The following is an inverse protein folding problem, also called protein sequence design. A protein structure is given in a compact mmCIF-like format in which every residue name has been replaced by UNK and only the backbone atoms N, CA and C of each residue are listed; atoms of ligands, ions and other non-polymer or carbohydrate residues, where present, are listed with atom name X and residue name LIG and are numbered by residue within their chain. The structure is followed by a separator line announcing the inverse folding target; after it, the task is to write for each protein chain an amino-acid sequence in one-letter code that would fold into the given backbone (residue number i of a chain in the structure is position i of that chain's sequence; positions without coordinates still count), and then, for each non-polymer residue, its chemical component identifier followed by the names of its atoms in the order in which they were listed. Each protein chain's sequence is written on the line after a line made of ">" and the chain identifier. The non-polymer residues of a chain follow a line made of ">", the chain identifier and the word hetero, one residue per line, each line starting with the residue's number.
data_IF_395869615818
#
_entry.id   IF_395869615818
#
_cell.length_a   1.000
_cell.length_b   1.000
_cell.length_c   1.000
_cell.angle_alpha   90.00
_cell.angle_beta   90.00
_cell.angle_gamma   90.00
#
_symmetry.space_group_name_H-M   'P 1'
#
loop_
_entity.id
_entity.type
_entity.pdbx_description
1 polymer ?
#
# COMPACT_ATOMS: atom_id res chain seq x y z
N UNK A 1 -8.82 -17.44 9.86
CA UNK A 1 -7.86 -16.88 9.28
C UNK A 1 -8.18 -16.12 8.56
N UNK A 2 -8.18 -14.51 8.07
CA UNK A 2 -8.76 -13.61 7.22
C UNK A 2 -6.94 -13.04 6.10
N UNK A 3 -7.13 -12.93 4.86
CA UNK A 3 -6.51 -12.41 3.97
C UNK A 3 -7.19 -11.15 3.09
N UNK A 4 -6.98 -10.13 3.01
CA UNK A 4 -7.54 -8.95 2.26
C UNK A 4 -6.28 -7.95 1.76
N UNK A 5 -6.45 -8.63 0.52
CA UNK A 5 -5.24 -8.60 -0.93
C UNK A 5 -3.90 -9.23 -0.88
N UNK A 6 -3.92 -10.67 -1.32
CA UNK A 6 -2.51 -11.79 -1.17
C UNK A 6 -2.07 -11.27 -2.46
N UNK A 7 -0.65 -11.50 -2.44
CA UNK A 7 0.53 -11.53 -3.00
C UNK A 7 1.01 -12.97 -2.94
N UNK A 8 0.73 -14.23 -3.91
CA UNK A 8 1.13 -15.52 -3.75
C UNK A 8 2.64 -15.46 -4.41
N UNK A 9 3.74 -16.21 -4.03
CA UNK A 9 4.68 -16.52 -4.53
C UNK A 9 4.62 -17.81 -4.65
N UNK A 10 5.56 -18.16 -5.92
CA UNK A 10 5.58 -19.80 -6.22
C UNK A 10 7.01 -20.35 -6.51
N UNK A 11 7.44 -21.00 -5.92
CA UNK A 11 8.80 -21.61 -6.43
C UNK A 11 8.57 -23.15 -6.68
N UNK A 12 7.37 -23.45 -6.72
CA UNK A 12 7.10 -24.86 -7.67
C UNK A 12 5.86 -24.95 -8.48
N UNK A 13 5.37 -26.17 -8.38
CA UNK A 13 4.55 -26.56 -9.87
C UNK A 13 2.93 -26.85 -8.85
N UNK A 14 2.90 -26.29 -7.72
CA UNK A 14 1.71 -26.44 -6.74
C UNK A 14 1.46 -26.29 -5.88
N UNK A 15 0.19 -25.03 -5.07
CA UNK A 15 0.06 -24.70 -3.81
C UNK A 15 -1.10 -25.05 -3.80
N UNK A 16 -1.06 -25.60 -2.48
CA UNK A 16 -2.52 -25.90 -2.15
C UNK A 16 -2.59 -25.17 -0.49
N UNK A 17 -3.32 -24.36 -0.23
CA UNK A 17 -4.44 -24.17 0.73
C UNK A 17 -5.32 -24.46 1.39
N UNK A 18 -4.54 -25.61 2.54
CA UNK A 18 -5.87 -26.35 3.31
C UNK A 18 -6.46 -25.27 4.13
N UNK A 19 -7.82 -25.85 4.41
CA UNK A 19 -8.85 -25.20 5.07
C UNK A 19 -9.46 -26.43 5.77
N UNK A 20 -8.64 -26.52 7.08
CA UNK A 20 -9.04 -27.57 8.28
C UNK A 20 -10.22 -27.76 8.84
N UNK A 21 -10.98 -28.68 8.89
CA UNK A 21 -12.07 -28.68 10.02
C UNK A 21 -12.28 -27.83 10.70
N UNK A 22 -13.41 -27.09 11.39
CA UNK A 22 -13.32 -26.32 12.31
C UNK A 22 -12.34 -24.79 12.14
N UNK A 23 -12.02 -24.60 10.93
CA UNK A 23 -11.45 -23.43 10.74
C UNK A 23 -12.44 -22.39 9.68
N UNK A 24 -12.21 -21.12 9.56
CA UNK A 24 -12.89 -20.27 8.59
C UNK A 24 -11.59 -19.54 7.76
N UNK A 25 -11.37 -19.74 6.67
CA UNK A 25 -10.26 -18.86 5.51
C UNK A 25 -11.44 -18.02 4.88
N UNK A 26 -10.90 -16.11 5.33
CA UNK A 26 -11.77 -15.08 4.64
C UNK A 26 -10.43 -14.72 3.99
N UNK A 27 -11.09 -14.73 2.41
CA UNK A 27 -10.25 -13.81 1.52
C UNK A 27 -11.27 -12.94 0.57
N UNK A 28 -10.90 -11.85 0.69
CA UNK A 28 -12.02 -10.81 0.40
C UNK A 28 -11.68 -10.15 -0.53
N UNK A 29 -10.10 -9.94 -1.12
CA UNK A 29 -10.05 -9.34 -2.46
C UNK A 29 -9.19 -9.75 -3.49
N UNK A 30 -8.54 -8.36 -3.83
CA UNK A 30 -7.93 -9.35 -5.12
C UNK A 30 -6.15 -10.43 -4.91
N UNK A 31 -6.48 -11.57 -5.33
CA UNK A 31 -4.86 -12.75 -5.49
C UNK A 31 -4.39 -11.82 -6.73
N UNK A 32 -3.23 -11.61 -6.03
CA UNK A 32 -2.03 -10.92 -6.94
C UNK A 32 -0.99 -12.32 -7.52
N UNK A 33 -0.97 -13.03 -8.42
CA UNK A 33 -0.23 -13.99 -8.51
C UNK A 33 0.98 -14.11 -9.31
N UNK A 34 2.21 -13.40 -8.30
CA UNK A 34 3.64 -13.52 -9.30
C UNK A 34 4.21 -14.54 -9.73
N UNK A 35 3.46 -14.49 -11.14
CA UNK A 35 4.14 -16.36 -11.92
C UNK A 35 5.41 -15.93 -12.54
N UNK A 36 6.34 -16.61 -12.48
CA UNK A 36 7.77 -16.86 -13.34
C UNK A 36 7.76 -16.95 -14.87
N UNK A 37 7.89 -16.27 -15.82
CA UNK A 37 7.34 -16.62 -17.42
C UNK A 37 7.41 -17.62 -17.42
N UNK A 38 6.46 -18.75 -18.55
CA UNK A 38 7.00 -19.81 -18.86
C UNK A 38 6.61 -20.81 -17.94
N UNK A 39 5.97 -20.70 -16.55
CA UNK A 39 5.61 -21.55 -15.41
C UNK A 39 3.72 -21.76 -15.31
N UNK A 40 3.54 -22.82 -15.54
CA UNK A 40 2.04 -23.27 -15.23
C UNK A 40 1.74 -22.57 -13.57
N UNK A 41 0.88 -22.02 -13.40
CA UNK A 41 0.80 -22.27 -11.94
C UNK A 41 -0.68 -22.13 -11.73
N UNK A 42 -0.66 -23.03 -10.84
CA UNK A 42 -1.96 -23.95 -10.05
C UNK A 42 -2.02 -23.83 -8.94
N UNK A 43 -2.53 -22.74 -8.82
CA UNK A 43 -3.08 -22.22 -7.00
C UNK A 43 -4.49 -23.51 -6.41
N UNK A 44 -4.39 -23.53 -5.42
CA UNK A 44 -5.33 -24.80 -5.11
C UNK A 44 -6.29 -24.10 -3.82
N UNK A 45 -7.34 -24.36 -3.20
CA UNK A 45 -7.80 -24.33 -1.82
C UNK A 45 -8.75 -25.62 -2.14
N UNK A 46 -8.58 -26.25 -1.22
CA UNK A 46 -9.20 -27.21 -0.47
C UNK A 46 -9.90 -26.94 1.31
N UNK A 47 -11.06 -27.03 0.86
CA UNK A 47 -11.95 -26.86 2.14
C UNK A 47 -12.69 -28.49 2.73
N UNK A 48 -12.01 -28.81 3.69
CA UNK A 48 -12.22 -29.87 4.19
C UNK A 48 -13.81 -30.05 5.08
N UNK A 49 -14.13 -30.90 5.08
CA UNK A 49 -15.48 -31.02 5.78
C UNK A 49 -15.77 -30.77 7.25
N UNK A 50 -16.44 -29.81 7.34
CA UNK A 50 -16.63 -28.79 8.53
C UNK A 50 -15.81 -27.27 8.87
N UNK A 51 -14.86 -27.05 7.64
CA UNK A 51 -14.48 -25.84 7.93
C UNK A 51 -15.09 -25.45 6.89
N UNK A 52 -14.83 -23.64 6.74
CA UNK A 52 -15.73 -22.66 5.85
C UNK A 52 -14.50 -21.73 5.17
N UNK A 53 -15.32 -21.64 4.05
CA UNK A 53 -14.16 -20.78 3.31
C UNK A 53 -15.30 -19.31 2.76
N UNK A 54 -15.00 -18.08 3.30
CA UNK A 54 -15.59 -17.32 2.28
C UNK A 54 -14.55 -16.12 1.39
N UNK A 55 -14.98 -16.39 0.73
CA UNK A 55 -13.94 -16.27 -1.08
C UNK A 55 -14.91 -14.86 -1.85
N UNK A 56 -13.83 -13.85 -2.36
CA UNK A 56 -14.48 -13.02 -3.26
C UNK A 56 -14.46 -14.00 -4.69
N UNK A 57 -15.75 -13.06 -5.41
CA UNK A 57 -15.69 -13.70 -6.92
C UNK A 57 -14.14 -13.75 -7.33
N UNK A 58 -13.26 -13.24 -7.27
CA UNK A 58 -12.12 -13.23 -8.04
C UNK A 58 -11.46 -14.14 -7.48
N UNK A 59 -11.11 -14.14 -5.98
CA UNK A 59 -10.52 -15.34 -5.96
C UNK A 59 -11.38 -17.06 -6.08
N UNK A 60 -12.23 -17.12 -6.03
CA UNK A 60 -12.97 -18.39 -6.76
C UNK A 60 -12.84 -18.36 -8.38
N UNK A 61 -12.53 -17.53 -9.04
CA UNK A 61 -12.50 -17.43 -10.53
C UNK A 61 -10.96 -17.94 -10.65
N UNK A 62 -10.22 -17.29 -10.01
CA UNK A 62 -8.59 -17.28 -10.21
C UNK A 62 -7.90 -18.88 -9.41
N UNK A 63 -8.46 -19.30 -8.68
CA UNK A 63 -8.23 -20.55 -7.78
C UNK A 63 -8.87 -21.56 -8.01
N UNK A 64 -8.26 -23.07 -8.38
CA UNK A 64 -8.96 -24.07 -8.29
C UNK A 64 -9.27 -24.16 -6.97
N UNK A 65 -10.94 -24.26 -6.42
CA UNK A 65 -11.80 -24.34 -5.66
C UNK A 65 -11.96 -26.03 -5.37
N UNK A 66 -11.28 -27.14 -4.68
CA UNK A 66 -11.75 -28.71 -3.99
C UNK A 66 -12.79 -28.24 -2.83
N UNK A 67 -14.11 -27.81 -2.95
CA UNK A 67 -14.87 -27.98 -1.95
C UNK A 67 -15.51 -28.92 -1.04
N UNK A 68 -15.36 -29.88 -0.14
CA UNK A 68 -15.89 -30.89 0.58
C UNK A 68 -16.46 -29.78 2.22
N UNK A 69 -16.26 -28.73 2.46
CA UNK A 69 -17.33 -28.28 3.79
C UNK A 69 -18.22 -26.67 2.80
N UNK A 70 -18.07 -25.95 3.39
CA UNK A 70 -19.31 -24.62 3.30
C UNK A 70 -17.94 -23.63 2.60
N UNK A 71 -18.21 -22.97 1.75
CA UNK A 71 -18.26 -22.29 0.72
C UNK A 71 -19.00 -21.07 0.35
N UNK A 72 -18.69 -19.77 1.29
CA UNK A 72 -19.57 -18.80 0.98
C UNK A 72 -18.92 -17.68 0.02
N UNK A 73 -19.61 -17.30 -0.75
CA UNK A 73 -19.14 -15.83 -1.46
C UNK A 73 -19.03 -14.72 -0.88
N UNK A 74 -17.68 -13.99 -0.38
CA UNK A 74 -17.72 -13.29 0.12
C UNK A 74 -18.32 -12.12 -0.61
N UNK A 75 -19.66 -11.22 0.18
CA UNK A 75 -20.22 -10.64 -0.52
C UNK A 75 -19.47 -9.53 -1.48
N UNK A 76 -19.60 -8.80 -2.45
CA UNK A 76 -18.95 -8.07 -3.34
C UNK A 76 -19.31 -6.14 -3.00
N UNK A 77 -19.43 -6.16 -1.10
CA UNK A 77 -19.44 -5.18 -1.03
C UNK A 77 -18.34 -4.31 0.11
N UNK A 78 -16.91 -5.01 -0.87
CA UNK A 78 -16.20 -3.91 -1.01
C UNK A 78 -16.66 -2.95 -1.95
N UNK A 79 -16.88 -1.76 -1.41
CA UNK A 79 -17.36 -0.18 -2.15
C UNK A 79 -16.18 -1.15 -3.74
N UNK A 80 -16.83 -0.63 -4.63
CA UNK A 80 -15.53 -1.10 -5.92
C UNK A 80 -14.28 -0.13 -5.73
N UNK A 81 -13.08 -0.83 -5.49
CA UNK A 81 -11.56 -0.28 -5.06
C UNK A 81 -12.01 1.19 -5.43
N UNK A 82 -12.08 2.22 -4.14
CA UNK A 82 -11.66 3.78 -4.36
C UNK A 82 -10.89 3.80 -5.32
N UNK A 83 -9.66 3.20 -5.73
CA UNK A 83 -8.69 3.78 -6.24
C UNK A 83 -8.84 2.55 -7.82
N UNK A 84 -9.26 3.28 -8.49
CA UNK A 84 -8.89 3.19 -10.12
C UNK A 84 -7.83 3.28 -10.84
N UNK A 85 -6.94 2.34 -11.57
CA UNK A 85 -6.22 3.46 -13.00
C UNK A 85 -6.72 4.08 -13.13
N UNK A 86 -5.66 5.26 -13.64
CA UNK A 86 -6.50 6.57 -14.45
C UNK A 86 -5.38 6.88 -15.74
N UNK A 87 -3.99 5.52 -15.72
CA UNK A 87 -3.43 5.57 -16.52
C UNK A 87 -3.03 5.07 -17.11
N UNK A 88 -1.86 4.27 -18.13
CA UNK A 88 -1.06 3.32 -18.69
C UNK A 88 0.09 3.80 -18.06
N UNK A 89 0.71 2.94 -17.68
CA UNK A 89 2.34 2.79 -17.73
C UNK A 89 3.04 1.90 -18.83
N UNK A 90 3.54 2.92 -19.85
CA UNK A 90 4.30 2.33 -20.91
C UNK A 90 5.74 2.30 -20.88
N UNK A 91 6.20 1.53 -19.86
CA UNK A 91 7.50 1.85 -19.52
C UNK A 91 8.39 3.07 -19.62
N UNK A 92 7.98 4.47 -19.73
CA UNK A 92 8.46 5.60 -19.93
C UNK A 92 9.93 6.13 -18.79
N UNK A 93 9.54 5.37 -18.06
CA UNK A 93 10.74 5.97 -17.35
C UNK A 93 11.72 5.07 -16.91
N UNK A 94 12.94 5.47 -17.84
CA UNK A 94 14.32 4.84 -18.16
C UNK A 94 14.98 4.31 -17.14
N UNK A 95 14.74 4.98 -15.76
CA UNK A 95 15.37 4.31 -14.87
C UNK A 95 14.86 3.80 -13.33
N UNK A 96 13.51 3.05 -14.10
CA UNK A 96 12.82 1.74 -13.56
C UNK A 96 13.22 0.88 -14.67
N UNK A 97 13.84 -0.23 -14.74
CA UNK A 97 13.82 -1.05 -15.56
C UNK A 97 12.56 -2.59 -15.10
N UNK A 98 12.46 -3.40 -15.73
CA UNK A 98 11.36 -4.20 -15.53
C UNK A 98 11.38 -5.08 -14.50
N UNK A 99 12.85 -5.58 -14.35
CA UNK A 99 13.44 -6.39 -13.78
C UNK A 99 13.87 -5.63 -12.16
N UNK A 100 13.85 -4.72 -11.88
CA UNK A 100 13.90 -4.24 -10.45
C UNK A 100 12.96 -4.37 -9.33
N UNK A 101 13.20 -4.55 -8.19
CA UNK A 101 12.50 -5.09 -7.17
C UNK A 101 11.44 -4.30 -7.33
N UNK A 102 11.36 -2.50 -7.40
CA UNK A 102 10.43 -1.59 -7.07
C UNK A 102 9.81 -1.22 -8.62
N UNK A 103 10.24 -1.96 -9.35
CA UNK A 103 8.92 -1.86 -10.50
C UNK A 103 8.05 -2.01 -10.45
N UNK A 104 7.46 -2.89 -10.20
CA UNK A 104 5.94 -3.16 -9.98
C UNK A 104 4.82 -2.09 -8.79
N UNK A 105 5.97 -1.27 -8.16
CA UNK A 105 5.29 -0.67 -7.12
C UNK A 105 5.70 0.51 -7.84
N UNK A 106 6.16 1.00 -8.59
CA UNK A 106 6.40 2.39 -9.55
C UNK A 106 5.02 2.67 -10.49
N UNK A 107 5.27 1.43 -11.05
CA UNK A 107 3.57 1.21 -12.04
C UNK A 107 2.66 1.44 -11.81
N UNK A 108 2.43 1.12 -10.11
CA UNK A 108 1.19 0.79 -9.68
C UNK A 108 0.75 1.92 -9.15
N UNK A 109 1.77 2.89 -8.58
CA UNK A 109 2.04 4.16 -8.25
C UNK A 109 1.57 5.24 -9.36
N UNK A 110 2.40 4.81 -10.37
CA UNK A 110 1.88 5.78 -11.71
C UNK A 110 0.49 5.49 -12.16
N UNK A 111 0.10 4.24 -12.47
CA UNK A 111 -1.24 3.72 -12.94
C UNK A 111 -2.54 4.68 -12.26
N UNK A 112 -2.10 4.42 -11.03
CA UNK A 112 -3.77 4.58 -10.23
C UNK A 112 -3.22 6.48 -9.64
N UNK A 113 -2.74 7.26 -10.24
CA UNK A 113 -1.95 8.52 -10.26
C UNK A 113 -1.24 9.04 -8.90
N UNK A 114 -0.85 8.07 -8.44
CA UNK A 114 -0.13 8.56 -6.41
C UNK A 114 0.53 9.04 -7.31
N UNK A 115 1.91 8.50 -8.19
CA UNK A 115 3.44 9.59 -8.34
C UNK A 115 3.35 9.57 -9.73
N UNK A 116 3.68 10.74 -10.26
CA UNK A 116 4.46 11.01 -11.83
C UNK A 116 5.83 10.81 -12.05
N UNK A 117 6.39 10.78 -11.30
CA UNK A 117 7.58 11.02 -11.80
C UNK A 117 8.68 11.91 -11.54
N UNK A 118 10.12 12.32 -11.47
CA UNK A 118 10.87 13.57 -11.56
C UNK A 118 10.48 14.30 -12.92
N UNK A 119 10.77 13.55 -13.97
CA UNK A 119 10.29 13.92 -15.20
C UNK A 119 9.75 13.10 -15.89
N UNK A 120 9.52 13.14 -17.23
CA UNK A 120 8.51 12.80 -18.39
C UNK A 120 9.45 11.51 -19.26
N UNK A 121 11.17 11.07 -18.04
CA UNK A 121 11.67 9.91 -18.51
C UNK A 121 12.09 9.18 -17.28
N UNK A 122 12.08 9.65 -16.11
CA UNK A 122 12.85 9.83 -15.01
C UNK A 122 11.70 9.49 -14.29
N UNK A 123 12.02 8.42 -13.02
CA UNK A 123 11.13 8.22 -11.94
C UNK A 123 11.99 8.80 -10.02
N UNK A 124 13.41 8.80 -10.84
CA UNK A 124 14.37 8.48 -9.61
C UNK A 124 14.42 8.06 -8.30
N UNK A 125 14.42 6.57 -8.66
CA UNK A 125 13.76 5.50 -7.11
C UNK A 125 14.80 5.77 -6.05
N UNK A 126 16.02 6.01 -6.41
CA UNK A 126 17.22 6.35 -5.29
C UNK A 126 16.96 7.75 -5.04
N UNK A 127 16.40 8.29 -5.23
CA UNK A 127 16.24 9.92 -5.02
C UNK A 127 15.54 9.94 -3.48
N UNK A 128 16.04 11.31 -2.55
CA UNK A 128 15.57 11.60 -1.87
C UNK A 128 14.06 12.39 -1.66
N UNK A 129 13.08 12.26 -0.76
CA UNK A 129 11.82 12.74 -0.87
C UNK A 129 11.96 13.77 0.30
N UNK A 130 11.50 14.99 -0.50
CA UNK A 130 11.19 16.56 0.33
C UNK A 130 10.05 16.13 0.99
N UNK A 131 9.74 17.28 1.61
CA UNK A 131 8.57 17.50 2.46
C UNK A 131 7.52 17.85 1.51
N UNK A 132 7.22 18.82 0.68
CA UNK A 132 6.66 18.69 -0.12
C UNK A 132 6.15 17.73 -0.86
N UNK A 133 6.72 16.82 -1.95
CA UNK A 133 6.95 15.26 -2.24
C UNK A 133 5.89 14.72 -1.58
N UNK A 134 6.60 14.62 -0.02
CA UNK A 134 5.83 13.29 0.81
C UNK A 134 4.32 14.05 0.78
N UNK A 135 3.92 15.48 1.18
CA UNK A 135 2.71 15.67 1.56
C UNK A 135 2.02 15.84 -0.24
N UNK A 136 2.65 15.87 -1.54
CA UNK A 136 1.71 15.62 -2.41
C UNK A 136 1.59 13.88 -2.57
N UNK A 137 2.51 12.92 -2.56
CA UNK A 137 1.91 11.72 -2.47
C UNK A 137 0.80 11.93 -1.30
N UNK A 138 1.07 11.79 -0.27
CA UNK A 138 0.05 11.91 0.61
C UNK A 138 -1.68 12.73 0.21
N UNK A 139 -1.36 13.91 -0.43
CA UNK A 139 -2.62 13.84 -0.53
C UNK A 139 -3.16 13.45 -2.40
N UNK A 140 -2.27 12.61 -3.07
CA UNK A 140 -2.89 11.75 -4.02
C UNK A 140 -3.92 10.91 -3.50
N UNK A 141 -3.04 10.37 -2.26
CA UNK A 141 -3.74 8.89 -1.89
C UNK A 141 -4.94 9.40 -1.48
N UNK A 142 -5.02 10.44 -0.67
CA UNK A 142 -6.10 11.07 0.15
C UNK A 142 -7.35 11.60 -1.26
N UNK A 143 -6.94 11.97 -1.81
CA UNK A 143 -7.84 12.59 -3.35
C UNK A 143 -8.82 11.29 -3.53
N UNK A 144 -7.88 10.47 -3.80
CA UNK A 144 -8.03 8.99 -4.49
C UNK A 144 -8.92 8.24 -4.16
N UNK A 145 -8.72 8.09 -2.55
CA UNK A 145 -9.60 7.57 -1.15
C UNK A 145 -11.11 8.68 -1.63
N UNK A 146 -11.02 9.97 -1.15
CA UNK A 146 -11.98 10.92 -0.99
C UNK A 146 -12.94 11.57 -1.70
N UNK A 147 -12.57 11.69 -3.35
CA UNK A 147 -12.80 11.81 -4.63
C UNK A 147 -12.62 13.47 -3.97
N UNK A 148 -11.66 13.99 -3.44
CA UNK A 148 -11.62 15.62 -3.29
C UNK A 148 -10.80 15.94 -3.94
N UNK A 149 -10.66 17.33 -4.17
CA UNK A 149 -9.86 18.04 -5.87
C UNK A 149 -9.06 18.93 -4.76
N UNK A 150 -8.03 19.27 -5.37
CA UNK A 150 -6.61 20.42 -4.66
C UNK A 150 -6.64 21.66 -5.72
N UNK A 151 -6.80 22.91 -5.17
CA UNK A 151 -6.87 23.62 -6.08
C UNK A 151 -5.69 23.89 -7.20
N UNK A 152 -5.35 24.52 -7.78
CA UNK A 152 -3.88 24.88 -8.50
C UNK A 152 -3.32 26.27 -7.70
N UNK A 153 -2.14 26.15 -7.99
CA UNK A 153 -1.38 27.53 -6.90
C UNK A 153 -1.49 28.47 -8.30
N UNK A 154 -1.90 29.34 -7.08
CA UNK A 154 -1.53 30.50 -7.77
C UNK A 154 -0.21 31.55 -8.83
N UNK A 155 -0.73 32.36 -9.54
CA UNK A 155 1.10 32.89 -9.87
C UNK A 155 1.95 33.66 -9.00
N UNK A 156 2.66 33.02 -9.07
CA UNK A 156 4.07 33.28 -7.79
C UNK A 156 3.88 32.93 -6.68
N UNK A 157 2.98 31.79 -5.98
CA UNK A 157 2.84 30.83 -5.82
C UNK A 157 4.00 29.76 -5.64
N UNK A 158 4.46 29.03 -4.15
CA UNK A 158 5.28 27.89 -4.27
C UNK A 158 3.97 26.96 -4.72
N UNK A 159 4.60 26.12 -5.45
CA UNK A 159 3.75 24.74 -6.09
C UNK A 159 2.94 23.70 -4.88
N UNK A 160 3.41 23.39 -4.00
CA UNK A 160 3.28 22.93 -2.92
C UNK A 160 2.33 23.65 -1.75
N UNK A 161 2.35 24.86 -1.90
CA UNK A 161 1.13 25.59 -0.90
C UNK A 161 0.00 25.03 -1.20
N UNK A 162 -0.52 24.74 -2.30
CA UNK A 162 -2.02 24.27 -1.93
C UNK A 162 -2.33 22.57 -1.34
N UNK A 163 -1.23 21.90 -1.69
CA UNK A 163 -0.96 20.85 -0.89
C UNK A 163 -0.43 20.38 0.66
N UNK A 164 -0.12 21.61 0.97
CA UNK A 164 0.25 22.23 1.97
C UNK A 164 -1.79 22.49 2.92
N UNK A 165 -1.97 23.26 2.46
CA UNK A 165 -3.06 23.64 2.74
C UNK A 165 -4.41 22.37 2.76
N UNK A 166 -4.32 21.94 1.86
CA UNK A 166 -5.13 20.43 2.12
C UNK A 166 -5.17 19.24 2.63
N UNK A 167 -3.51 19.11 3.12
CA UNK A 167 -2.86 18.35 4.48
C UNK A 167 -3.28 18.46 5.80
N UNK A 168 -3.45 20.38 5.54
CA UNK A 168 -3.93 21.03 7.56
C UNK A 168 -5.30 20.91 7.01
N UNK A 169 -6.21 20.95 5.91
CA UNK A 169 -7.83 20.92 6.22
C UNK A 169 -8.49 19.95 6.31
N UNK A 170 -7.52 18.79 6.18
CA UNK A 170 -7.92 17.38 5.99
C UNK A 170 -6.96 16.54 7.06
N UNK A 171 -6.49 17.27 8.19
CA UNK A 171 -6.17 17.21 9.73
C UNK A 171 -4.91 16.21 9.09
N UNK A 172 -4.20 15.39 8.12
CA UNK A 172 -3.24 15.07 7.42
C UNK A 172 -2.09 15.51 8.21
N UNK A 173 -1.32 16.69 8.35
CA UNK A 173 -0.62 17.48 9.25
C UNK A 173 -0.94 18.47 9.97
N UNK A 174 -0.59 19.09 11.46
CA UNK A 174 -0.99 20.05 11.82
C UNK A 174 -0.50 21.57 10.86
N UNK A 175 -1.41 22.31 11.24
CA UNK A 175 -0.45 23.98 11.06
C UNK A 175 0.58 24.27 11.36
N UNK A 176 1.55 24.57 10.78
CA UNK A 176 3.05 24.65 11.30
C UNK A 176 3.99 23.61 11.60
N UNK A 177 3.70 22.44 11.59
CA UNK A 177 4.30 21.38 11.30
C UNK A 177 5.48 20.99 10.68
N UNK A 178 5.38 21.51 9.63
CA UNK A 178 7.13 22.02 8.94
C UNK A 178 7.54 23.12 8.50
N UNK A 179 8.36 23.71 8.45
CA UNK A 179 8.70 24.88 8.56
C UNK A 179 9.64 25.08 7.10
N UNK A 180 10.03 24.16 6.30
CA UNK A 180 10.63 24.25 5.16
C UNK A 180 10.64 23.10 4.55
N UNK A 181 9.65 23.25 3.15
CA UNK A 181 9.39 22.02 3.19
C UNK A 181 10.00 21.61 1.53
N UNK A 182 11.40 22.49 1.51
CA UNK A 182 12.24 21.33 0.49
C UNK A 182 13.23 21.10 0.95
N UNK A 183 13.72 20.74 2.06
CA UNK A 183 14.11 19.70 3.09
C UNK A 183 13.34 18.49 2.78
N UNK A 184 14.59 17.57 3.09
CA UNK A 184 14.40 15.67 2.76
C UNK A 184 13.77 15.41 3.80
N UNK A 185 12.14 14.96 3.98
CA UNK A 185 11.65 14.62 4.90
C UNK A 185 12.20 12.76 5.67
N UNK A 186 11.67 12.68 7.04
CA UNK A 186 12.60 11.47 7.46
C UNK A 186 11.54 10.94 7.29
N UNK A 187 12.34 9.60 7.76
CA UNK A 187 11.27 8.46 7.83
C UNK A 187 10.05 8.54 8.97
N UNK A 188 10.71 8.86 10.09
CA UNK A 188 9.81 9.35 11.33
C UNK A 188 8.56 10.33 10.38
N UNK A 189 8.94 11.26 10.09
CA UNK A 189 7.88 12.53 10.07
C UNK A 189 6.91 11.87 8.47
N UNK A 190 7.40 10.98 7.77
CA UNK A 190 6.46 10.47 6.64
C UNK A 190 5.73 9.32 7.33
N UNK A 191 6.30 8.54 8.57
CA UNK A 191 5.30 7.66 8.78
C UNK A 191 4.18 8.44 9.57
N UNK A 192 4.71 9.68 10.14
CA UNK A 192 3.24 10.56 10.96
C UNK A 192 2.52 10.99 9.46
N UNK A 193 3.02 11.30 8.45
CA UNK A 193 1.92 12.09 7.82
C UNK A 193 1.29 10.72 7.46
N UNK A 194 1.75 9.58 7.21
CA UNK A 194 1.12 8.30 6.14
C UNK A 194 0.30 7.76 6.95
N UNK A 195 -0.14 7.62 8.11
CA UNK A 195 -0.70 7.18 9.46
C UNK A 195 -2.04 8.24 9.37
N UNK A 196 -1.84 9.46 9.02
CA UNK A 196 -3.27 10.35 8.82
C UNK A 196 -3.79 10.54 7.51
N UNK A 197 -3.67 9.34 6.63
CA UNK A 197 -3.94 10.07 5.11
C UNK A 197 -5.48 9.55 5.39
N UNK A 198 -5.86 8.20 6.22
CA UNK A 198 -6.96 7.66 5.56
C UNK A 198 -7.88 7.63 7.08
N UNK A 199 -8.92 7.02 7.14
CA UNK A 199 -9.62 6.61 8.30
C UNK A 199 -8.75 5.68 9.24
N UNK A 200 -9.03 5.54 10.57
CA UNK A 200 -8.00 4.17 11.33
C UNK A 200 -9.07 2.96 10.59
N UNK A 201 -9.69 2.82 10.52
CA UNK A 201 -10.32 1.61 10.05
C UNK A 201 -9.58 0.92 8.79
N UNK A 202 -8.91 1.96 8.03
CA UNK A 202 -8.13 1.39 6.67
C UNK A 202 -6.68 0.94 7.16
N UNK A 203 -6.20 1.15 8.37
CA UNK A 203 -4.92 0.45 8.94
C UNK A 203 -5.07 -0.62 9.97
N UNK A 204 -6.20 -1.50 9.85
CA UNK A 204 -6.59 -2.13 10.75
C UNK A 204 -5.30 -3.65 11.35
N UNK A 205 -4.89 -4.08 12.04
CA UNK A 205 -3.73 -4.84 12.59
C UNK A 205 -3.92 -6.33 11.98
N UNK A 206 -2.62 -6.41 11.12
CA UNK A 206 -2.47 -7.44 10.37
C UNK A 206 -1.51 -8.38 11.07
N UNK A 207 -0.59 -7.63 11.86
CA UNK A 207 0.54 -8.64 12.69
C UNK A 207 0.75 -7.58 13.41
N UNK A 208 1.49 -8.00 14.56
CA UNK A 208 2.41 -7.34 15.75
C UNK A 208 4.08 -7.23 15.29
N UNK A 209 3.78 -6.39 15.23
CA UNK A 209 5.65 -5.77 14.49
C UNK A 209 6.47 -5.10 15.88
N UNK A 210 7.27 -5.00 16.10
CA UNK A 210 8.20 -5.03 17.05
C UNK A 210 10.02 -3.95 16.58
N UNK A 211 10.17 -2.73 16.95
CA UNK A 211 11.21 -2.43 15.96
C UNK A 211 12.21 -1.96 17.49
N UNK A 212 13.40 -2.22 17.11
CA UNK A 212 14.20 -1.95 18.50
C UNK A 212 15.07 -0.65 18.26
N UNK A 213 14.80 -0.23 17.86
CA UNK A 213 14.82 1.78 17.48
C UNK A 213 13.59 2.74 17.99
N UNK A 214 12.35 1.94 17.76
CA UNK A 214 11.51 2.50 18.59
C UNK A 214 11.02 2.49 19.81
N UNK A 215 10.61 3.53 20.50
CA UNK A 215 10.21 3.49 21.91
C UNK A 215 8.99 4.40 21.95
N UNK A 216 8.12 4.76 22.66
CA UNK A 216 7.04 5.55 23.13
C UNK A 216 7.15 7.42 23.20
N UNK A 217 8.45 7.44 23.82
CA UNK A 217 9.30 8.49 23.61
C UNK A 217 9.27 9.78 22.44
N UNK A 218 9.64 8.32 21.09
CA UNK A 218 9.27 8.98 19.60
C UNK A 218 8.11 9.81 19.10
N UNK A 219 8.45 11.08 18.99
CA UNK A 219 6.88 11.94 18.07
C UNK A 219 6.50 10.90 16.87
N UNK A 220 7.03 9.80 16.55
CA UNK A 220 6.67 8.78 15.14
C UNK A 220 6.15 7.42 15.87
N UNK A 221 6.64 7.20 16.97
CA UNK A 221 6.09 5.82 17.35
C UNK A 221 4.91 5.21 17.14
N UNK A 222 3.68 6.33 17.33
CA UNK A 222 2.31 5.53 17.23
C UNK A 222 2.15 5.16 15.90
N UNK A 223 2.78 6.22 15.55
CA UNK A 223 2.55 6.10 13.71
C UNK A 223 2.94 5.29 13.18
N UNK A 224 4.29 4.98 13.51
CA UNK A 224 5.37 3.72 12.80
C UNK A 224 4.82 2.81 13.07
N UNK A 225 4.51 2.17 14.21
CA UNK A 225 3.57 1.17 14.92
C UNK A 225 2.22 0.82 14.12
N UNK A 226 1.34 1.77 13.56
CA UNK A 226 0.14 1.77 13.41
C UNK A 226 0.38 0.98 11.74
N UNK A 227 0.94 2.01 11.23
CA UNK A 227 1.47 1.38 9.97
C UNK A 227 2.29 0.19 9.48
N UNK A 228 3.36 -0.32 10.66
CA UNK A 228 3.94 -1.53 10.79
C UNK A 228 3.11 -2.64 10.81
N UNK A 229 1.65 -2.73 11.69
CA UNK A 229 0.67 -3.62 12.00
C UNK A 229 0.62 -3.97 11.00
N UNK A 230 -0.24 -2.45 10.44
CA UNK A 230 -1.05 -2.33 9.09
C UNK A 230 0.19 -3.40 7.91
N UNK A 231 1.64 -3.50 8.59
CA UNK A 231 1.59 -4.05 7.33
C UNK A 231 2.33 -3.08 6.08
N UNK A 232 2.12 -1.71 6.21
CA UNK A 232 2.45 -0.53 5.17
C UNK A 232 3.67 -0.43 5.30
N UNK A 233 4.50 -0.34 6.64
CA UNK A 233 6.07 -0.37 6.65
C UNK A 233 7.13 -1.76 7.45
N UNK A 234 7.90 -1.46 7.00
CA UNK A 234 9.09 -2.34 7.73
C UNK A 234 10.24 -1.34 8.07
N UNK A 235 10.89 -2.66 8.48
CA UNK A 235 12.59 -1.82 8.92
C UNK A 235 13.66 -2.74 8.36
N UNK A 236 14.42 -2.18 8.73
CA UNK A 236 15.94 -3.18 8.05
C UNK A 236 16.74 -3.84 9.51
N UNK A 237 16.79 -5.04 9.55
CA UNK A 237 17.68 -5.68 10.58
C UNK A 237 17.22 -5.38 12.24
N UNK A 238 15.61 -5.36 12.41
CA UNK A 238 14.98 -5.01 13.37
C UNK A 238 15.13 -3.57 13.59
N UNK A 239 15.46 -2.71 12.64
CA UNK A 239 14.95 -1.27 12.90
C UNK A 239 14.64 -0.04 12.46
N UNK A 240 13.90 0.48 12.55
CA UNK A 240 12.89 1.40 11.70
C UNK A 240 14.05 2.63 10.68
N UNK A 241 14.72 3.14 12.19
CA UNK A 241 15.49 4.27 11.51
C UNK A 241 14.63 5.77 11.16
N UNK A 242 14.08 5.88 11.98
CA UNK A 242 13.49 6.88 12.13
C UNK A 242 13.80 8.33 11.69
N UNK A 243 14.77 8.98 12.50
CA UNK A 243 15.50 9.68 11.56
C UNK A 243 16.50 10.21 10.11
N UNK A 244 16.54 8.69 9.53
CA UNK A 244 16.88 8.73 8.58
C UNK A 244 16.24 9.35 6.98
N UNK A 245 16.41 9.85 6.13
CA UNK A 245 15.97 10.42 5.04
C UNK A 245 15.06 9.00 4.24
N UNK A 246 13.94 9.65 3.69
CA UNK A 246 13.05 8.56 2.58
C UNK A 246 13.32 8.79 1.97
N UNK A 247 14.06 7.63 0.49
CA UNK A 247 13.98 7.22 -0.35
C UNK A 247 13.27 6.92 -1.54
#
# INVERSE_FOLDING_TARGET
>A
VRFDDIILFQEGAQNTILVKAGTTLIMTDKVVMLAKPGIDYHFRIVIESGATAILSEEVQNTMTIENNGTLETYPSSTPASKFNPTRTYENQFTDVPENAWFYSYVKTAYEYGLASGTSAAGFSPDGTFTVAQALTAAVNIHKAYTGNTVRAAAQGEAWYTPYVEYCVANGIIKDGQFTDYNKNITRGDMAIVFANILPDSEYAAIRTYTLSDMNDTLPSAAAVKKLAEAGIVGGSGGQYKPNDPIK
#
